data_IF_379444289090
#
_entry.id   IF_379444289090
#
_cell.length_a   1.000
_cell.length_b   1.000
_cell.length_c   1.000
_cell.angle_alpha   90.00
_cell.angle_beta   90.00
_cell.angle_gamma   90.00
#
_symmetry.space_group_name_H-M   'P 1'
#
loop_
_entity.id
_entity.type
_entity.pdbx_description
1 polymer ?
#
# COMPACT_ATOMS: atom_id res chain seq x y z
N UNK A 1 13.52 -39.78 12.76
CA UNK A 1 13.77 -39.52 11.22
C UNK A 1 14.94 -38.37 11.19
N UNK A 2 15.91 -38.47 10.72
CA UNK A 2 17.23 -37.50 10.49
C UNK A 2 16.25 -36.49 9.35
N UNK A 3 16.06 -35.04 9.90
CA UNK A 3 15.96 -34.15 9.31
C UNK A 3 16.78 -33.74 8.07
N UNK A 4 16.97 -34.38 6.96
CA UNK A 4 18.04 -34.00 6.03
C UNK A 4 18.51 -32.40 5.67
N UNK A 5 19.30 -32.47 5.67
CA UNK A 5 19.91 -30.92 5.24
C UNK A 5 19.33 -29.87 4.34
N UNK A 6 18.83 -30.71 3.90
CA UNK A 6 17.76 -30.24 2.54
C UNK A 6 16.90 -29.46 3.28
N UNK A 7 15.80 -30.24 4.14
CA UNK A 7 14.46 -29.00 4.60
C UNK A 7 15.32 -27.97 5.12
N UNK A 8 16.41 -27.90 5.38
CA UNK A 8 16.84 -26.64 6.26
C UNK A 8 17.06 -25.39 4.98
N UNK A 9 17.37 -26.20 3.90
CA UNK A 9 17.75 -25.12 3.28
C UNK A 9 16.49 -24.47 2.56
N UNK A 10 15.70 -25.69 2.19
CA UNK A 10 14.28 -25.02 1.93
C UNK A 10 13.80 -23.99 2.84
N UNK A 11 13.52 -24.78 3.97
CA UNK A 11 13.11 -23.75 4.82
C UNK A 11 13.39 -22.28 4.61
N UNK A 12 15.31 -22.05 4.80
CA UNK A 12 15.59 -20.65 4.66
C UNK A 12 15.47 -19.84 3.62
N UNK A 13 15.69 -20.27 1.99
CA UNK A 13 15.03 -20.34 0.91
C UNK A 13 13.61 -20.08 0.70
N UNK A 14 12.85 -20.42 1.53
CA UNK A 14 11.47 -19.98 1.32
C UNK A 14 11.03 -18.85 2.43
N UNK A 15 11.89 -18.69 3.73
CA UNK A 15 11.95 -17.53 4.74
C UNK A 15 12.36 -16.21 4.02
N UNK A 16 13.81 -16.37 3.47
CA UNK A 16 14.06 -15.07 2.26
C UNK A 16 13.33 -15.01 1.36
N UNK A 17 12.76 -15.75 0.48
CA UNK A 17 11.43 -15.72 -0.48
C UNK A 17 10.27 -14.96 -0.02
N UNK A 18 10.04 -15.19 1.29
CA UNK A 18 8.37 -14.13 1.64
C UNK A 18 9.03 -12.95 2.73
N UNK A 19 10.16 -12.97 2.83
CA UNK A 19 10.84 -11.26 3.08
C UNK A 19 11.14 -10.48 1.78
N UNK A 20 11.60 -10.91 1.07
CA UNK A 20 11.61 -10.35 -0.30
C UNK A 20 10.09 -9.73 -0.74
N UNK A 21 9.45 -11.09 -1.11
CA UNK A 21 8.18 -10.28 -1.42
C UNK A 21 7.14 -9.25 -0.45
N UNK A 22 7.43 -9.13 1.09
CA UNK A 22 7.42 -8.67 1.68
C UNK A 22 7.88 -7.01 1.86
N UNK A 23 9.55 -7.02 1.35
CA UNK A 23 9.71 -5.88 1.17
C UNK A 23 9.21 -5.01 -0.56
N UNK A 24 8.77 -5.71 -1.30
CA UNK A 24 8.44 -5.44 -2.83
C UNK A 24 7.46 -4.74 -2.43
N UNK A 25 6.28 -5.43 -1.59
CA UNK A 25 5.07 -4.72 -1.52
C UNK A 25 4.88 -3.79 -0.65
N UNK A 26 5.58 -3.85 0.63
CA UNK A 26 6.08 -2.76 1.61
C UNK A 26 6.37 -1.13 0.65
N UNK A 27 7.77 -1.64 -0.79
CA UNK A 27 8.12 -0.40 -1.22
C UNK A 27 6.48 -0.40 -1.78
N UNK A 28 5.60 -1.44 -2.61
CA UNK A 28 4.42 -0.33 -3.16
C UNK A 28 3.43 -0.07 -2.69
N UNK A 29 3.07 -0.08 -1.03
CA UNK A 29 2.46 0.40 -0.28
C UNK A 29 3.16 1.93 0.14
N UNK A 30 4.27 2.07 0.12
CA UNK A 30 4.62 3.18 0.67
C UNK A 30 4.79 4.23 -0.84
N UNK A 31 4.98 3.59 -1.95
CA UNK A 31 4.80 4.46 -2.75
C UNK A 31 2.97 5.56 -3.09
N UNK A 32 2.10 4.55 -2.77
CA UNK A 32 0.86 4.80 -2.65
C UNK A 32 0.45 5.67 -1.36
N UNK A 33 1.14 5.43 -0.49
CA UNK A 33 0.99 6.66 0.70
C UNK A 33 1.77 8.09 0.50
N UNK A 34 3.29 7.80 -0.64
CA UNK A 34 4.01 8.94 -0.59
C UNK A 34 3.31 10.17 -2.57
N UNK A 35 2.40 8.97 -3.06
CA UNK A 35 2.26 9.62 -4.40
C UNK A 35 0.40 8.33 -4.98
N UNK A 36 -0.62 9.50 -3.66
CA UNK A 36 -1.57 8.49 -3.76
C UNK A 36 -2.87 9.23 -4.68
N UNK A 37 -2.16 9.82 -5.64
CA UNK A 37 -2.84 10.99 -7.10
C UNK A 37 -2.49 9.49 -8.38
N UNK A 38 -1.28 8.64 -7.80
CA UNK A 38 -0.88 8.21 -9.17
C UNK A 38 -1.68 6.44 -8.81
N UNK A 39 -2.73 6.71 -7.54
CA UNK A 39 -3.17 5.35 -7.43
C UNK A 39 -4.56 5.55 -7.33
N UNK A 40 -5.23 7.02 -7.08
CA UNK A 40 -6.71 7.16 -7.18
C UNK A 40 -7.20 6.97 -8.38
N UNK A 41 -8.49 6.04 -8.23
CA UNK A 41 -9.07 6.24 -9.48
C UNK A 41 -8.89 6.68 -11.00
N UNK A 42 -8.62 6.51 -11.83
CA UNK A 42 -8.42 6.88 -13.18
C UNK A 42 -9.89 8.24 -13.42
N UNK A 43 -10.75 7.49 -13.00
CA UNK A 43 -12.09 8.44 -13.73
C UNK A 43 -12.35 9.80 -12.19
N UNK A 44 -11.75 9.39 -11.02
CA UNK A 44 -11.53 10.60 -10.03
C UNK A 44 -10.19 12.03 -10.55
N UNK A 45 -9.57 11.65 -10.82
CA UNK A 45 -8.67 12.23 -11.65
C UNK A 45 -9.10 12.92 -12.81
N UNK A 46 -9.52 12.12 -13.48
CA UNK A 46 -10.22 12.83 -14.64
C UNK A 46 -11.31 13.81 -15.17
N UNK A 47 -12.25 13.14 -14.02
CA UNK A 47 -13.50 13.99 -12.90
C UNK A 47 -13.05 15.84 -12.72
N UNK A 48 -12.32 15.40 -11.79
CA UNK A 48 -11.59 16.81 -11.46
C UNK A 48 -10.59 17.56 -12.57
N UNK A 49 -9.67 17.03 -13.62
CA UNK A 49 -9.04 17.54 -14.69
C UNK A 49 -10.39 18.37 -15.30
N UNK A 50 -11.10 17.80 -15.19
CA UNK A 50 -12.44 17.69 -16.96
C UNK A 50 -13.26 18.50 -16.12
N UNK A 51 -13.70 18.71 -14.83
CA UNK A 51 -14.42 20.40 -14.24
C UNK A 51 -13.36 20.96 -13.95
N UNK A 52 -12.07 21.23 -13.76
CA UNK A 52 -11.19 22.52 -13.85
C UNK A 52 -11.46 22.64 -15.39
N UNK A 53 -10.79 22.19 -16.45
CA UNK A 53 -10.91 22.71 -17.97
C UNK A 53 -12.08 23.11 -18.37
N UNK A 54 -12.88 22.66 -18.06
CA UNK A 54 -14.65 22.94 -18.54
C UNK A 54 -14.84 24.65 -18.02
N UNK A 55 -14.71 24.20 -16.89
CA UNK A 55 -14.55 26.03 -16.20
C UNK A 55 -13.78 27.18 -16.77
N UNK A 56 -12.49 26.93 -16.99
CA UNK A 56 -11.13 27.12 -17.57
C UNK A 56 -11.78 27.62 -19.17
N UNK A 57 -12.38 26.78 -19.96
CA UNK A 57 -12.61 26.84 -21.27
C UNK A 57 -14.00 27.92 -21.21
N UNK A 58 -14.37 28.05 -20.14
CA UNK A 58 -16.06 28.82 -19.80
C UNK A 58 -15.72 30.32 -20.85
N UNK A 59 -16.57 30.19 -22.13
CA UNK A 59 -16.52 31.49 -22.92
C UNK A 59 -17.13 32.88 -21.88
N UNK A 60 -16.04 33.70 -22.12
CA UNK A 60 -16.35 34.95 -20.96
C UNK A 60 -17.15 35.74 -21.59
N UNK A 61 -18.38 35.76 -22.59
CA UNK A 61 -19.40 36.49 -22.81
C UNK A 61 -20.36 35.87 -22.42
N UNK A 62 -20.79 34.63 -21.49
CA UNK A 62 -21.75 33.95 -21.15
C UNK A 62 -21.43 33.94 -19.21
N UNK A 63 -22.28 34.19 -18.96
CA UNK A 63 -22.33 34.33 -17.65
C UNK A 63 -22.09 32.76 -16.82
N UNK A 64 -20.96 33.05 -15.80
CA UNK A 64 -20.23 31.72 -15.34
C UNK A 64 -22.09 31.06 -14.94
N UNK A 65 -21.70 29.71 -14.44
CA UNK A 65 -23.00 29.12 -13.99
C UNK A 65 -22.66 29.78 -12.50
N UNK A 66 -24.02 29.93 -11.51
CA UNK A 66 -24.40 30.07 -9.80
C UNK A 66 -23.30 29.59 -9.04
N UNK A 67 -23.44 28.23 -9.20
CA UNK A 67 -22.97 27.09 -8.55
C UNK A 67 -21.97 26.77 -9.46
N UNK A 68 -20.93 27.68 -9.61
CA UNK A 68 -19.68 27.50 -9.99
C UNK A 68 -18.36 27.16 -8.90
N UNK A 69 -18.70 28.43 -7.97
CA UNK A 69 -17.68 27.57 -6.28
C UNK A 69 -18.22 26.97 -5.58
N UNK A 70 -19.05 26.98 -5.47
CA UNK A 70 -19.87 25.56 -5.17
C UNK A 70 -19.55 24.18 -5.60
N UNK A 71 -19.71 24.19 -6.89
CA UNK A 71 -19.33 22.98 -7.73
C UNK A 71 -17.88 22.66 -7.56
N UNK A 72 -16.72 23.66 -7.84
CA UNK A 72 -15.63 23.74 -7.81
C UNK A 72 -15.24 23.07 -6.52
N UNK A 73 -15.54 23.87 -5.32
CA UNK A 73 -15.07 23.85 -3.86
C UNK A 73 -15.77 22.23 -3.41
N UNK A 74 -16.90 21.69 -4.16
CA UNK A 74 -17.54 20.84 -3.80
C UNK A 74 -16.27 18.92 -4.55
N UNK A 75 -16.20 19.42 -5.69
CA UNK A 75 -15.15 18.19 -5.79
C UNK A 75 -14.05 18.29 -5.66
N UNK A 76 -13.48 19.79 -5.47
CA UNK A 76 -11.71 19.93 -4.38
C UNK A 76 -11.76 18.78 -3.46
N UNK A 77 -13.30 19.06 -2.82
CA UNK A 77 -12.97 18.55 -1.03
C UNK A 77 -13.76 17.14 -1.65
N UNK A 78 -14.00 16.29 -2.34
CA UNK A 78 -14.62 15.05 -2.47
C UNK A 78 -12.70 14.34 -3.25
N UNK A 79 -12.27 14.73 -3.79
CA UNK A 79 -10.74 14.74 -4.30
C UNK A 79 -10.04 14.63 -2.83
N UNK A 80 -10.30 15.70 -2.23
CA UNK A 80 -9.02 15.42 -0.88
C UNK A 80 -9.47 14.54 -0.34
N UNK A 81 -11.11 14.05 0.47
CA UNK A 81 -11.46 13.14 1.36
C UNK A 81 -10.87 11.95 0.37
N UNK A 82 -11.06 11.47 -0.79
CA UNK A 82 -10.39 10.05 -1.38
C UNK A 82 -8.61 10.14 -1.41
N UNK A 83 -8.51 11.29 -1.55
CA UNK A 83 -6.90 11.26 -1.23
C UNK A 83 -6.67 10.68 -0.22
N UNK A 84 -7.38 11.25 0.95
CA UNK A 84 -6.78 10.66 2.22
C UNK A 84 -7.36 9.28 2.71
N UNK A 85 -8.02 8.85 2.19
CA UNK A 85 -8.79 7.35 2.35
C UNK A 85 -7.91 6.98 1.92
N UNK A 86 -7.12 6.87 0.48
CA UNK A 86 -6.22 6.10 -0.26
C UNK A 86 -4.98 5.93 0.67
N UNK A 87 -4.52 6.92 1.27
CA UNK A 87 -3.48 7.10 2.08
C UNK A 87 -3.41 6.12 3.03
N UNK A 88 -5.01 6.30 4.02
CA UNK A 88 -5.18 5.63 5.18
C UNK A 88 -5.28 4.08 4.85
N UNK A 89 -5.86 3.67 3.87
CA UNK A 89 -5.51 2.57 3.21
C UNK A 89 -4.34 1.93 3.87
N UNK A 90 -3.63 2.54 2.33
CA UNK A 90 -2.04 2.31 2.91
C UNK A 90 -1.06 2.08 3.55
N UNK A 91 -2.06 3.19 4.73
CA UNK A 91 -1.09 3.10 5.83
C UNK A 91 -1.58 2.01 6.74
N UNK A 92 -2.61 1.78 6.47
CA UNK A 92 -3.47 0.04 7.49
C UNK A 92 -3.04 -0.98 6.60
N UNK A 93 -2.57 -1.03 5.60
CA UNK A 93 -1.84 -2.04 4.44
C UNK A 93 -0.54 -2.46 4.80
N UNK A 94 -0.19 -0.82 5.24
CA UNK A 94 1.80 -1.22 5.59
C UNK A 94 1.93 -1.87 7.07
N UNK A 95 0.97 -1.17 7.82
CA UNK A 95 0.72 -1.82 9.49
C UNK A 95 0.53 -3.61 9.43
N UNK A 96 -0.59 -4.34 8.37
CA UNK A 96 -0.66 -5.47 8.65
C UNK A 96 0.60 -6.07 7.85
N UNK A 97 1.12 -5.64 7.00
CA UNK A 97 2.77 -6.34 6.57
C UNK A 97 3.74 -6.43 7.26
N UNK A 98 3.75 -5.45 8.13
CA UNK A 98 4.69 -5.18 9.01
C UNK A 98 4.16 -6.33 10.33
N UNK A 99 3.26 -6.43 10.59
CA UNK A 99 3.11 -7.27 11.65
C UNK A 99 2.99 -8.77 11.15
N UNK A 100 2.99 -9.08 9.68
CA UNK A 100 3.25 -10.26 9.09
C UNK A 100 4.34 -10.60 9.08
N UNK A 101 5.76 -9.56 9.06
CA UNK A 101 6.56 -9.60 8.63
C UNK A 101 7.66 -10.13 10.38
N UNK A 102 7.22 -9.01 11.19
CA UNK A 102 7.48 -9.54 12.42
C UNK A 102 7.41 -11.10 13.12
N UNK A 103 5.71 -11.11 12.96
CA UNK A 103 5.44 -12.63 13.38
C UNK A 103 6.23 -13.77 12.57
N UNK A 104 6.51 -13.61 11.17
CA UNK A 104 7.67 -14.59 10.52
C UNK A 104 8.71 -14.50 10.91
N UNK A 105 9.44 -13.32 11.73
CA UNK A 105 10.87 -13.21 12.31
C UNK A 105 10.39 -13.89 13.25
N UNK A 106 9.94 -13.62 14.40
CA UNK A 106 9.80 -14.37 15.62
C UNK A 106 9.48 -16.36 15.54
N UNK A 107 8.57 -16.75 14.59
CA UNK A 107 7.67 -18.13 14.28
C UNK A 107 9.97 -18.11 13.93
N UNK A 108 10.52 -18.21 12.82
CA UNK A 108 11.74 -18.52 12.21
C UNK A 108 12.90 -18.77 13.23
N UNK A 109 12.71 -17.28 13.84
CA UNK A 109 13.59 -17.85 15.17
C UNK A 109 13.06 -18.58 16.43
N UNK A 110 11.96 -19.07 16.75
CA UNK A 110 11.24 -19.96 17.65
C UNK A 110 12.10 -21.37 17.00
N UNK A 111 11.64 -21.43 15.91
CA UNK A 111 12.11 -22.65 15.26
C UNK A 111 13.46 -23.04 15.11
N UNK A 112 14.47 -22.02 14.87
CA UNK A 112 15.73 -21.92 14.94
C UNK A 112 16.21 -22.24 16.62
N UNK A 113 15.60 -22.10 17.69
CA UNK A 113 15.80 -22.07 18.72
C UNK A 113 15.74 -23.74 19.26
N UNK A 114 14.65 -24.22 18.80
CA UNK A 114 14.16 -25.57 19.29
C UNK A 114 15.12 -26.54 18.05
N UNK A 115 14.96 -25.89 17.26
CA UNK A 115 16.12 -27.40 16.51
C UNK A 115 17.62 -27.02 16.82
N UNK A 116 18.06 -25.99 17.27
CA UNK A 116 19.23 -26.09 18.70
C UNK A 116 19.02 -26.56 19.44
N UNK A 117 18.27 -26.71 20.20
CA UNK A 117 18.05 -27.83 21.34
C UNK A 117 17.88 -29.26 21.29
N UNK A 118 17.23 -29.50 19.80
CA UNK A 118 17.42 -30.87 19.41
C UNK A 118 18.63 -31.38 18.89
N UNK A 119 19.58 -30.81 18.58
CA UNK A 119 21.09 -30.81 18.35
C UNK A 119 21.58 -31.58 19.31
N UNK A 120 21.40 -30.46 20.98
CA UNK A 120 22.20 -30.71 22.12
C UNK A 120 22.01 -32.13 22.67
N UNK A 121 20.38 -32.40 22.41
CA UNK A 121 20.24 -33.42 23.19
C UNK A 121 20.38 -34.61 22.09
N UNK A 122 20.84 -34.48 21.05
CA UNK A 122 21.51 -35.67 19.76
C UNK A 122 23.15 -36.24 20.34
#
# INVERSE_FOLDING_TARGET
MKRSPQYFLALRVFFAGSVLIALVFIGYECRRIIRPESTISSALNESHQTIQKFFDAWPKDQSLPEDKENRLAHDEERHEEELELEQMKGLQSLKKAFIFLVVGIVGFLLLGKIMKKEKANE
#
